data_IF_574485900813
#
_entry.id   IF_574485900813
#
_cell.length_a   1.000
_cell.length_b   1.000
_cell.length_c   1.000
_cell.angle_alpha   90.00
_cell.angle_beta   90.00
_cell.angle_gamma   90.00
#
_symmetry.space_group_name_H-M   'P 1'
#
loop_
_entity.id
_entity.type
_entity.pdbx_description
1 polymer ?
#
# COMPACT_ATOMS: atom_id res chain seq x y z
N UNK A 1 9.66 29.92 -7.59
CA UNK A 1 8.74 29.51 -7.03
C UNK A 1 7.86 28.50 -6.68
N UNK A 2 8.48 28.27 -5.25
CA UNK A 2 8.26 26.38 -4.77
C UNK A 2 7.02 26.77 -4.26
N UNK A 3 5.73 26.50 -5.23
CA UNK A 3 4.45 26.64 -4.48
C UNK A 3 4.56 25.37 -3.48
N UNK A 4 4.23 25.62 -1.93
CA UNK A 4 3.83 24.73 -1.02
C UNK A 4 2.49 24.35 -1.21
N UNK A 5 2.97 22.94 -1.62
CA UNK A 5 2.03 22.07 -2.28
C UNK A 5 1.37 21.40 -0.44
N UNK A 6 0.49 21.27 -0.59
CA UNK A 6 -0.01 20.85 0.83
C UNK A 6 0.63 19.54 0.95
N UNK A 7 0.53 19.49 2.22
CA UNK A 7 1.51 18.39 2.70
C UNK A 7 0.75 17.26 2.74
N UNK A 8 -0.73 17.05 2.55
CA UNK A 8 -1.65 16.04 2.42
C UNK A 8 -2.02 15.52 0.91
N UNK A 9 -1.40 15.44 0.03
CA UNK A 9 -1.55 15.42 -1.31
C UNK A 9 -1.09 14.56 -1.92
N UNK A 10 -1.84 13.90 -2.51
CA UNK A 10 -0.94 13.14 -3.65
C UNK A 10 -1.12 13.54 -4.71
N UNK A 11 0.40 14.40 -5.10
CA UNK A 11 0.41 14.97 -6.51
C UNK A 11 0.31 14.23 -7.73
N UNK A 12 0.70 13.03 -7.92
CA UNK A 12 0.97 12.20 -9.19
C UNK A 12 -0.04 11.35 -9.36
N UNK A 13 -1.35 11.29 -8.45
CA UNK A 13 -2.56 10.10 -8.13
C UNK A 13 -4.09 11.32 -8.90
N UNK A 14 -4.23 10.55 -9.90
CA UNK A 14 -5.49 11.05 -10.07
C UNK A 14 -6.74 10.09 -9.69
N UNK A 15 -8.13 10.72 -8.72
CA UNK A 15 -9.12 9.93 -7.94
C UNK A 15 -9.53 9.27 -9.72
N UNK A 16 -9.85 8.35 -10.08
CA UNK A 16 -10.78 7.52 -10.94
C UNK A 16 -12.21 7.67 -11.04
N UNK A 17 -12.36 8.29 -9.46
CA UNK A 17 -14.11 7.91 -9.36
C UNK A 17 -14.54 9.54 -9.77
N UNK A 18 -14.09 10.74 -9.82
CA UNK A 18 -14.33 11.50 -10.01
C UNK A 18 -13.04 12.71 -10.36
N UNK A 19 -11.93 12.06 -11.23
CA UNK A 19 -11.32 12.74 -12.13
C UNK A 19 -10.42 14.18 -11.71
N UNK A 20 -10.44 14.12 -10.34
CA UNK A 20 -9.86 14.94 -9.64
C UNK A 20 -8.01 14.59 -9.89
N UNK A 21 -7.35 15.63 -10.46
CA UNK A 21 -5.82 15.40 -11.01
C UNK A 21 -5.11 15.20 -9.66
N UNK A 22 -5.53 15.45 -8.39
CA UNK A 22 -5.23 15.28 -6.67
C UNK A 22 -5.87 14.60 -6.14
N UNK A 23 -5.16 13.80 -5.07
CA UNK A 23 -5.91 13.06 -4.14
C UNK A 23 -5.70 14.06 -2.70
N UNK A 24 -6.85 14.45 -1.96
CA UNK A 24 -6.25 15.25 -1.05
C UNK A 24 -7.06 14.20 0.36
N UNK A 25 -5.87 14.14 1.53
CA UNK A 25 -6.12 13.37 2.55
C UNK A 25 -6.08 11.75 1.85
N UNK A 26 -6.74 11.22 2.39
CA UNK A 26 -6.60 9.71 2.20
C UNK A 26 -7.23 8.86 1.07
N UNK A 27 -5.83 8.48 -0.01
CA UNK A 27 -5.99 7.66 -0.90
C UNK A 27 -6.42 5.86 -0.79
N UNK A 28 -7.34 5.39 -1.44
CA UNK A 28 -7.58 4.24 -1.54
C UNK A 28 -7.04 3.77 -2.85
N UNK A 29 -6.48 2.56 -2.95
CA UNK A 29 -5.82 2.23 -3.84
C UNK A 29 -6.56 0.74 -3.94
N UNK A 30 -7.52 0.56 -4.93
CA UNK A 30 -8.23 -0.89 -4.96
C UNK A 30 -7.17 -1.81 -5.53
N UNK A 31 -7.28 -3.13 -4.93
CA UNK A 31 -6.25 -4.19 -4.74
C UNK A 31 -6.82 -5.08 -5.64
N UNK A 32 -8.02 -5.07 -6.06
CA UNK A 32 -8.23 -5.60 -7.39
C UNK A 32 -8.33 -5.35 -8.84
N UNK A 33 -8.40 -3.99 -8.77
CA UNK A 33 -8.33 -3.36 -10.02
C UNK A 33 -7.17 -2.10 -10.39
N UNK A 34 -6.29 -2.33 -11.88
CA UNK A 34 -5.42 -1.92 -12.43
C UNK A 34 -5.44 0.01 -12.23
N UNK A 35 -4.96 0.41 -11.21
CA UNK A 35 -4.53 1.93 -11.47
C UNK A 35 -5.71 2.22 -10.84
N UNK A 36 -6.42 1.69 -10.21
CA UNK A 36 -7.73 2.18 -9.39
C UNK A 36 -7.16 2.81 -8.27
N UNK A 37 -7.68 4.06 -8.25
CA UNK A 37 -7.13 4.97 -6.71
C UNK A 37 -8.88 6.15 -6.93
N UNK A 38 -8.69 6.14 -5.49
CA UNK A 38 -10.05 7.02 -5.11
C UNK A 38 -10.06 7.49 -4.37
N UNK A 39 -10.37 8.99 -4.29
CA UNK A 39 -10.43 10.16 -2.60
C UNK A 39 -11.49 9.30 -1.42
N UNK A 40 -11.33 9.76 -0.28
CA UNK A 40 -12.22 9.56 0.52
C UNK A 40 -13.93 9.69 0.22
N UNK A 41 -13.78 11.21 -0.59
CA UNK A 41 -15.20 11.09 -0.78
C UNK A 41 -15.81 9.83 -1.80
N UNK A 42 -15.09 9.46 -3.01
CA UNK A 42 -15.48 8.73 -4.11
C UNK A 42 -15.68 7.37 -3.31
N UNK A 43 -14.57 6.79 -2.15
CA UNK A 43 -15.07 5.86 -1.80
C UNK A 43 -16.20 5.87 -1.01
N UNK A 44 -16.26 6.85 0.07
CA UNK A 44 -18.04 7.07 0.68
C UNK A 44 -18.55 7.15 -0.29
N UNK A 45 -19.26 7.59 -1.58
CA UNK A 45 -20.29 7.42 -2.39
C UNK A 45 -20.41 6.34 -3.50
N UNK A 46 -19.20 4.61 -3.02
CA UNK A 46 -19.25 4.09 -3.79
C UNK A 46 -19.23 3.84 -4.94
N UNK A 47 -18.67 4.33 -5.33
CA UNK A 47 -18.12 4.86 -6.76
C UNK A 47 -18.05 3.79 -7.63
N UNK A 48 -18.72 3.45 -9.05
CA UNK A 48 -18.29 2.55 -9.77
C UNK A 48 -17.74 2.65 -11.21
N UNK A 49 -17.22 1.88 -11.45
CA UNK A 49 -16.32 1.75 -13.10
C UNK A 49 -17.21 0.89 -14.20
N UNK A 50 -16.39 0.45 -14.88
CA UNK A 50 -16.37 -0.97 -15.61
C UNK A 50 -15.62 -2.14 -15.45
N UNK A 51 -14.58 -1.61 -14.62
CA UNK A 51 -13.61 -2.42 -13.92
C UNK A 51 -13.39 -2.85 -12.15
N UNK A 52 -14.54 -1.05 -12.11
CA UNK A 52 -14.23 -1.04 -10.02
C UNK A 52 -15.79 -1.59 -9.82
N UNK A 53 -15.65 -2.19 -8.61
CA UNK A 53 -17.05 -2.33 -7.59
C UNK A 53 -16.58 -1.95 -6.13
N UNK A 54 -17.40 -1.63 -5.18
CA UNK A 54 -17.19 -0.50 -4.23
C UNK A 54 -17.07 -1.86 -3.36
N UNK A 55 -17.18 -3.12 -3.34
CA UNK A 55 -16.78 -3.96 -2.27
C UNK A 55 -15.52 -4.91 -2.99
N UNK A 56 -15.01 -4.08 -3.72
CA UNK A 56 -13.39 -4.41 -3.80
C UNK A 56 -12.66 -4.00 -2.91
N UNK A 57 -11.63 -5.05 -2.17
CA UNK A 57 -10.67 -4.89 -1.26
C UNK A 57 -10.06 -3.27 -1.44
N UNK A 58 -9.89 -2.21 -0.78
CA UNK A 58 -8.87 -1.17 -0.84
C UNK A 58 -7.96 -1.67 0.05
N UNK A 59 -6.63 -0.85 -0.08
CA UNK A 59 -5.98 -0.40 0.79
C UNK A 59 -5.94 1.01 0.99
N UNK A 60 -6.30 1.71 2.12
CA UNK A 60 -5.86 3.10 2.92
C UNK A 60 -4.40 3.73 2.60
N UNK A 61 -4.12 4.41 2.06
CA UNK A 61 -3.19 5.26 1.95
C UNK A 61 -2.94 6.41 2.68
N UNK A 62 -2.16 6.87 3.61
CA UNK A 62 -1.90 8.09 4.44
C UNK A 62 -0.91 9.10 3.43
N UNK A 63 -1.24 10.01 3.39
CA UNK A 63 -0.35 11.47 2.44
C UNK A 63 0.72 11.24 2.82
N UNK A 64 1.64 11.46 2.20
CA UNK A 64 3.29 11.79 2.50
C UNK A 64 4.04 12.15 4.03
N UNK A 65 2.89 13.65 4.43
CA UNK A 65 3.60 13.39 5.80
C UNK A 65 3.04 13.15 6.88
N UNK A 66 1.54 12.57 6.83
CA UNK A 66 1.10 11.79 8.06
C UNK A 66 1.56 10.18 7.79
N UNK A 67 1.85 9.87 6.97
CA UNK A 67 2.41 8.29 7.07
C UNK A 67 4.24 8.68 7.75
N UNK A 68 4.72 9.75 7.52
CA UNK A 68 5.82 9.59 8.52
C UNK A 68 6.06 10.12 9.41
N UNK A 69 5.20 10.73 9.91
CA UNK A 69 4.38 11.43 11.46
C UNK A 69 3.92 10.26 12.30
N UNK A 70 2.81 8.66 11.85
CA UNK A 70 2.66 7.64 12.05
C UNK A 70 3.96 6.51 12.41
N UNK A 71 4.59 7.14 11.28
CA UNK A 71 6.11 5.61 11.49
C UNK A 71 7.22 6.86 12.40
N UNK A 72 7.16 7.92 12.55
CA UNK A 72 7.98 8.59 14.00
C UNK A 72 7.71 8.09 15.69
N UNK A 73 5.84 7.97 15.42
CA UNK A 73 5.40 7.55 16.78
C UNK A 73 5.86 5.92 16.62
N UNK A 74 6.08 5.05 16.11
CA UNK A 74 6.22 3.90 15.79
C UNK A 74 7.86 3.39 16.25
N UNK A 75 8.64 4.39 17.55
CA UNK A 75 10.02 4.59 17.63
C UNK A 75 9.97 3.63 18.95
N UNK A 76 8.81 3.51 19.76
CA UNK A 76 8.91 2.62 21.02
C UNK A 76 8.44 0.99 19.99
N UNK A 77 9.14 0.12 20.88
CA UNK A 77 9.61 -0.94 20.41
C UNK A 77 8.38 -2.22 20.76
N UNK A 78 7.06 -1.12 20.82
CA UNK A 78 5.88 -2.46 21.13
C UNK A 78 5.32 -1.80 20.19
N UNK A 79 5.15 -1.12 19.31
CA UNK A 79 4.14 -1.04 18.41
C UNK A 79 4.22 -1.21 16.94
N UNK A 80 3.73 -1.71 16.43
CA UNK A 80 3.46 -2.69 15.09
C UNK A 80 2.97 -1.55 13.79
N UNK A 81 3.36 -1.17 12.94
CA UNK A 81 2.62 -1.08 11.73
C UNK A 81 1.54 -1.71 11.36
N UNK A 82 0.06 -2.04 11.51
CA UNK A 82 -1.03 -2.35 11.11
C UNK A 82 -1.63 -2.05 10.45
N UNK A 83 -1.15 -1.57 8.80
CA UNK A 83 -2.17 -0.94 8.36
C UNK A 83 -2.86 -2.03 7.00
N UNK A 84 -1.89 -2.90 6.50
CA UNK A 84 -2.47 -3.17 5.33
C UNK A 84 -3.93 -4.30 5.72
N UNK A 85 -4.24 -4.26 4.39
CA UNK A 85 -5.71 -4.90 4.25
C UNK A 85 -5.25 -6.15 3.16
N UNK A 86 -5.58 -7.55 3.45
CA UNK A 86 -6.05 -8.50 2.57
C UNK A 86 -6.73 -8.94 1.33
N UNK A 87 -6.09 -8.49 0.03
CA UNK A 87 -6.90 -8.30 -0.83
C UNK A 87 -7.74 -9.37 -1.78
N UNK A 88 -7.42 -10.76 -0.86
CA UNK A 88 -8.82 -11.53 -1.40
C UNK A 88 -10.26 -11.44 -0.63
N UNK A 89 -10.01 -10.85 0.72
CA UNK A 89 -11.33 -10.99 1.59
C UNK A 89 -11.74 -9.61 2.01
N UNK A 90 -10.70 -8.56 2.12
CA UNK A 90 -10.77 -7.20 2.90
C UNK A 90 -10.63 -7.43 4.06
N UNK A 91 -10.25 -8.27 4.86
CA UNK A 91 -9.65 -8.06 6.37
C UNK A 91 -8.69 -7.03 6.55
N UNK A 92 -8.34 -6.01 7.39
CA UNK A 92 -7.56 -5.28 8.12
C UNK A 92 -7.12 -5.78 8.94
N UNK A 93 -6.27 -4.33 9.29
CA UNK A 93 -5.57 -4.32 10.82
C UNK A 93 -3.97 -5.67 10.88
N UNK A 94 -3.53 -5.91 9.20
CA UNK A 94 -2.28 -6.72 9.43
C UNK A 94 -0.93 -5.63 9.45
N UNK A 95 -0.01 -6.06 10.19
CA UNK A 95 1.31 -6.23 10.02
C UNK A 95 1.90 -6.71 8.49
N UNK A 96 3.16 -6.79 8.24
CA UNK A 96 3.53 -7.78 7.50
C UNK A 96 3.68 -9.22 7.46
N UNK A 97 3.45 -9.65 8.55
CA UNK A 97 3.86 -11.12 9.29
C UNK A 97 2.55 -11.38 9.33
N UNK A 98 1.31 -10.98 9.68
CA UNK A 98 0.32 -11.25 10.00
C UNK A 98 -0.56 -11.42 8.76
N UNK A 99 0.10 -10.63 7.85
CA UNK A 99 -0.89 -10.61 6.77
C UNK A 99 -0.47 -11.92 5.84
N UNK A 100 0.72 -12.52 6.10
CA UNK A 100 1.39 -13.44 5.09
C UNK A 100 1.05 -14.72 5.59
N UNK A 101 1.12 -14.48 7.36
CA UNK A 101 0.33 -15.63 7.51
C UNK A 101 -1.08 -16.29 7.56
N UNK A 102 -1.71 -14.39 7.65
CA UNK A 102 -3.20 -14.71 7.27
C UNK A 102 -3.35 -15.72 5.61
N UNK A 103 -2.46 -15.46 4.65
CA UNK A 103 -2.60 -15.55 3.56
C UNK A 103 -2.19 -17.00 3.07
N UNK A 104 -1.09 -17.68 3.88
CA UNK A 104 -1.22 -19.08 4.57
C UNK A 104 -2.13 -19.62 4.86
N UNK A 105 -2.95 -19.66 5.75
CA UNK A 105 -3.64 -20.37 6.55
C UNK A 105 -5.34 -20.41 5.46
N UNK A 106 -5.68 -18.84 4.98
CA UNK A 106 -6.99 -18.82 4.13
C UNK A 106 -7.22 -19.08 2.46
N UNK A 107 -5.49 -18.78 1.95
CA UNK A 107 -5.40 -18.42 1.00
C UNK A 107 -4.58 -18.81 0.28
N UNK A 108 -4.06 -20.37 0.52
CA UNK A 108 -2.87 -20.80 0.22
C UNK A 108 -2.77 -21.14 -1.24
N UNK A 109 -4.11 -21.96 -1.97
CA UNK A 109 -4.04 -21.85 -3.24
C UNK A 109 -4.33 -20.79 -3.99
N UNK A 110 -4.14 -18.97 -3.87
CA UNK A 110 -3.88 -17.90 -4.37
C UNK A 110 -5.02 -17.26 -4.45
N UNK A 111 -6.37 -18.16 -3.70
CA UNK A 111 -7.44 -17.29 -3.37
C UNK A 111 -8.39 -16.91 -4.35
N UNK A 112 -9.33 -18.32 -4.97
CA UNK A 112 -10.40 -18.60 -5.81
C UNK A 112 -9.65 -17.61 -6.98
N UNK A 113 -8.68 -17.92 -7.56
CA UNK A 113 -7.83 -17.72 -9.05
C UNK A 113 -8.53 -16.02 -9.80
N UNK A 114 -8.52 -15.14 -8.76
CA UNK A 114 -8.45 -13.52 -8.88
C UNK A 114 -7.43 -12.94 -9.07
N UNK A 115 -7.20 -12.16 -9.96
CA UNK A 115 -5.40 -11.70 -9.04
C UNK A 115 -5.67 -10.09 -8.33
N UNK A 116 -5.15 -10.43 -7.96
CA UNK A 116 -4.44 -9.05 -6.90
C UNK A 116 -3.17 -8.65 -6.64
N UNK A 117 -3.38 -6.78 -6.28
CA UNK A 117 -2.42 -6.12 -5.91
C UNK A 117 -1.99 -6.57 -4.23
N UNK A 118 -0.63 -6.62 -3.94
CA UNK A 118 0.12 -6.46 -3.25
C UNK A 118 0.03 -4.96 -2.37
N UNK A 119 -0.59 -5.03 -1.07
CA UNK A 119 -1.21 -3.86 -0.08
C UNK A 119 0.23 -3.10 0.34
N UNK A 120 1.53 -3.27 0.56
CA UNK A 120 2.84 -3.32 0.80
C UNK A 120 3.01 -2.50 -0.80
N UNK A 121 3.46 -2.93 -1.54
CA UNK A 121 3.71 -2.52 -2.70
C UNK A 121 3.09 -1.47 -3.03
N UNK A 122 1.56 -1.28 -3.37
CA UNK A 122 0.49 -0.09 -3.41
C UNK A 122 1.09 1.05 -2.87
N UNK A 123 1.34 0.72 -1.29
CA UNK A 123 1.69 2.43 -0.58
C UNK A 123 2.68 2.62 -0.23
N UNK A 124 3.85 2.00 -1.09
CA UNK A 124 5.11 2.41 -1.15
C UNK A 124 5.65 2.88 -2.17
N UNK A 125 5.15 2.44 -3.62
CA UNK A 125 5.07 3.01 -4.95
C UNK A 125 6.74 2.64 -5.57
N UNK A 126 7.37 1.56 -5.32
CA UNK A 126 8.26 1.22 -5.26
C UNK A 126 9.29 1.80 -7.12
N UNK A 127 9.99 2.37 -7.70
CA UNK A 127 9.67 2.54 -8.69
C UNK A 127 10.61 1.80 -9.86
N UNK A 128 11.27 0.52 -9.28
CA UNK A 128 11.83 -0.36 -10.50
C UNK A 128 11.39 -1.73 -10.52
N UNK A 129 10.22 -2.26 -9.37
CA UNK A 129 9.94 -3.50 -9.57
C UNK A 129 8.50 -3.37 -10.97
N UNK A 130 8.65 -3.80 -12.09
CA UNK A 130 8.19 -3.59 -13.05
C UNK A 130 6.69 -4.38 -12.91
N UNK A 131 5.25 -3.11 -12.81
CA UNK A 131 4.34 -3.67 -12.29
C UNK A 131 3.96 -4.46 -11.56
N UNK A 132 3.46 -3.91 -10.48
CA UNK A 132 2.16 -4.50 -9.00
C UNK A 132 1.19 -5.29 -9.37
N UNK A 133 1.53 -6.16 -10.77
CA UNK A 133 0.54 -7.32 -11.06
C UNK A 133 1.29 -8.10 -10.93
N UNK A 134 0.60 -8.80 -9.78
CA UNK A 134 1.02 -10.36 -9.86
C UNK A 134 0.84 -11.49 -10.93
N UNK A 135 1.69 -11.37 -11.73
CA UNK A 135 0.93 -11.86 -13.17
C UNK A 135 1.81 -13.44 -13.01
N UNK A 136 2.96 -13.94 -12.20
CA UNK A 136 3.62 -14.48 -12.64
C UNK A 136 3.67 -15.53 -10.86
N UNK A 137 3.00 -14.34 -9.86
CA UNK A 137 2.80 -15.12 -8.52
C UNK A 137 1.72 -15.06 -7.99
N UNK A 138 0.94 -16.15 -6.92
CA UNK A 138 0.54 -15.66 -5.65
C UNK A 138 1.03 -14.73 -5.11
N UNK A 139 0.03 -13.57 -4.19
CA UNK A 139 0.19 -13.11 -3.24
C UNK A 139 1.37 -13.38 -1.87
N UNK A 140 0.70 -14.48 -1.80
CA UNK A 140 1.69 -15.62 -0.47
C UNK A 140 2.98 -15.55 -1.39
N UNK A 141 3.17 -16.22 -2.27
CA UNK A 141 4.47 -16.25 -2.83
C UNK A 141 4.96 -15.05 -3.02
N UNK A 142 5.02 -14.01 -3.42
CA UNK A 142 5.34 -12.36 -3.42
C UNK A 142 5.47 -12.25 -1.89
N UNK A 143 4.80 -12.34 -1.24
CA UNK A 143 4.90 -11.96 0.52
C UNK A 143 6.10 -12.67 0.64
N UNK A 144 6.13 -14.13 0.63
CA UNK A 144 7.37 -14.64 1.15
C UNK A 144 8.37 -14.41 0.48
N UNK A 145 9.04 -14.29 -1.03
CA UNK A 145 9.58 -13.59 -1.81
C UNK A 145 10.62 -12.57 -1.53
N UNK A 146 9.69 -11.37 -1.28
CA UNK A 146 10.14 -10.07 -1.48
C UNK A 146 9.55 -9.36 0.09
N UNK A 147 9.00 -9.64 1.28
CA UNK A 147 8.21 -9.10 2.13
C UNK A 147 8.63 -9.66 3.18
N UNK A 148 8.92 -11.18 3.49
CA UNK A 148 9.28 -12.04 4.32
C UNK A 148 10.72 -11.00 5.28
N UNK A 149 10.37 -11.06 6.48
CA UNK A 149 11.62 -10.53 7.59
C UNK A 149 12.59 -11.79 7.72
N UNK A 150 14.06 -11.41 7.52
CA UNK A 150 14.96 -12.37 7.85
C UNK A 150 15.28 -11.91 8.84
N UNK A 151 15.47 -12.81 10.40
CA UNK A 151 15.70 -12.57 11.39
C UNK A 151 17.20 -12.92 11.42
N UNK A 152 18.35 -12.48 11.52
CA UNK A 152 19.49 -12.53 11.21
C UNK A 152 20.70 -13.58 10.64
N UNK A 153 21.61 -12.98 9.90
CA UNK A 153 22.61 -13.04 9.51
C UNK A 153 23.42 -11.86 8.68
N UNK A 154 24.66 -11.51 9.17
CA UNK A 154 25.58 -10.77 8.62
C UNK A 154 25.02 -9.90 7.10
N UNK A 155 25.29 -8.03 7.30
CA UNK A 155 25.91 -7.89 6.06
C UNK A 155 25.50 -8.26 4.39
N UNK A 156 24.06 -8.09 4.61
CA UNK A 156 23.46 -7.77 2.70
C UNK A 156 22.81 -7.01 3.05
N UNK A 157 22.82 -5.76 2.47
CA UNK A 157 21.76 -4.78 2.08
C UNK A 157 20.75 -4.48 1.72
N UNK A 158 19.64 -4.34 1.80
CA UNK A 158 18.12 -4.20 1.38
C UNK A 158 17.70 -5.73 1.09
N UNK A 159 16.59 -5.61 2.39
CA UNK A 159 14.99 -6.18 2.10
C UNK A 159 13.99 -5.86 3.13
N UNK A 160 14.11 -4.32 3.68
CA UNK A 160 13.65 -3.92 5.10
C UNK A 160 13.04 -2.73 4.80
N UNK A 161 11.75 -2.40 4.66
CA UNK A 161 11.17 -0.77 4.56
C UNK A 161 11.23 -0.73 6.59
N UNK A 162 11.99 -1.41 7.74
CA UNK A 162 12.17 -0.66 8.62
C UNK A 162 13.12 1.26 9.02
N UNK A 163 13.94 0.68 7.50
CA UNK A 163 14.06 2.26 7.40
C UNK A 163 13.49 2.72 5.33
N UNK A 164 12.29 3.13 6.26
CA UNK A 164 11.45 3.83 4.92
C UNK A 164 12.83 5.30 4.70
N UNK A 165 13.36 4.52 3.78
CA UNK A 165 14.39 6.61 3.63
C UNK A 165 12.91 7.03 2.72
N UNK A 166 12.68 8.14 3.40
CA UNK A 166 11.81 8.80 2.86
C UNK A 166 12.73 9.73 1.83
N UNK A 167 12.14 9.32 0.60
CA UNK A 167 12.83 9.93 -0.67
C UNK A 167 13.37 11.15 -0.49
N UNK A 168 14.38 10.99 -0.81
CA UNK A 168 15.74 12.61 -0.93
C UNK A 168 14.89 14.08 -0.76
N UNK A 169 14.31 13.65 -1.96
CA UNK A 169 12.76 14.76 -2.23
C UNK A 169 12.23 15.66 -0.76
N UNK A 170 11.57 14.62 0.25
CA UNK A 170 10.98 14.68 1.23
C UNK A 170 11.94 14.98 2.34
N UNK A 171 12.99 14.94 2.37
CA UNK A 171 13.74 15.77 3.44
C UNK A 171 14.31 16.95 2.88
N UNK A 172 13.91 17.37 1.91
CA UNK A 172 14.33 19.19 1.66
C UNK A 172 12.97 19.71 2.13
N UNK A 173 12.24 19.41 3.15
CA UNK A 173 11.09 19.92 3.66
C UNK A 173 11.56 20.78 5.20
N UNK A 174 12.37 20.76 5.59
CA UNK A 174 13.15 21.52 6.42
C UNK A 174 13.25 22.88 6.45
#
# INVERSE_FOLDING_TARGET
>A
MVLNLPLFLFSDVQCNGCDRATIQGLRYACLVCEDYDECDQCRRDKRTSRKHRPYHPVQPILPPAEMARSMECVRSPQTEIRIYCCPHCGDTDFNVGDLTEHCQLYHADGGRGHKVRCPICVTFRVPYRRKFRLEDCTLLRHLLEDHRDVESAGEIAFKHPTRVTVPSAWTMLR
#
